data_IF_621022240883
#
_entry.id   IF_621022240883
#
_cell.length_a   1.000
_cell.length_b   1.000
_cell.length_c   1.000
_cell.angle_alpha   90.00
_cell.angle_beta   90.00
_cell.angle_gamma   90.00
#
_symmetry.space_group_name_H-M   'P 1'
#
loop_
_entity.id
_entity.type
_entity.pdbx_description
1 polymer ?
#
# COMPACT_ATOMS: atom_id res chain seq x y z
N UNK A 1 21.87 -14.85 23.03
CA UNK A 1 21.67 -15.69 22.34
C UNK A 1 21.18 -16.81 23.31
N UNK A 2 19.57 -17.72 22.87
CA UNK A 2 18.80 -18.14 23.61
C UNK A 2 19.16 -19.00 24.37
N UNK A 3 18.91 -18.91 25.16
CA UNK A 3 19.43 -20.37 26.09
C UNK A 3 18.66 -22.13 25.72
N UNK A 4 19.30 -22.76 24.45
CA UNK A 4 18.72 -23.74 23.86
C UNK A 4 18.36 -24.98 24.89
N UNK A 5 18.57 -24.70 26.08
CA UNK A 5 18.51 -25.86 27.19
C UNK A 5 17.14 -25.18 27.87
N UNK A 6 16.73 -23.75 27.95
CA UNK A 6 15.06 -23.27 28.53
C UNK A 6 14.11 -24.21 27.71
N UNK A 7 14.33 -23.79 26.06
CA UNK A 7 13.64 -24.01 24.94
C UNK A 7 13.50 -25.45 25.30
N UNK A 8 14.56 -26.30 24.87
CA UNK A 8 14.28 -28.03 25.53
C UNK A 8 13.50 -28.61 26.53
N UNK A 9 13.92 -27.99 27.58
CA UNK A 9 13.45 -27.84 29.27
C UNK A 9 11.79 -27.85 28.76
N UNK A 10 11.46 -26.86 28.50
CA UNK A 10 10.19 -26.70 28.27
C UNK A 10 9.28 -27.31 26.94
N UNK A 11 10.14 -27.51 25.64
CA UNK A 11 9.44 -28.19 25.07
C UNK A 11 9.37 -29.96 25.51
N UNK A 12 10.31 -30.40 26.21
CA UNK A 12 10.01 -31.82 27.07
C UNK A 12 8.77 -32.18 28.46
N UNK A 13 8.95 -30.57 28.84
CA UNK A 13 7.56 -30.37 29.68
C UNK A 13 6.18 -30.31 28.90
N UNK A 14 6.25 -29.82 27.81
CA UNK A 14 5.02 -29.28 26.75
C UNK A 14 4.18 -30.21 26.09
N UNK A 15 5.70 -31.16 26.10
CA UNK A 15 5.09 -32.32 25.00
C UNK A 15 4.47 -33.50 25.50
N UNK A 16 4.40 -33.24 26.84
CA UNK A 16 3.56 -34.58 27.61
C UNK A 16 2.48 -34.33 26.92
N UNK A 17 1.91 -35.65 26.80
CA UNK A 17 -0.02 -35.18 26.23
C UNK A 17 -0.71 -35.39 27.24
N UNK A 18 -0.69 -33.59 27.96
CA UNK A 18 -1.32 -33.82 29.33
C UNK A 18 -2.35 -33.20 28.63
N UNK A 19 -4.05 -33.46 28.67
CA UNK A 19 -5.00 -32.85 28.62
C UNK A 19 -4.87 -31.28 29.12
N UNK A 20 -4.55 -30.78 30.70
CA UNK A 20 -4.39 -29.85 30.94
C UNK A 20 -4.03 -28.94 30.02
N UNK A 21 -2.97 -28.97 29.39
CA UNK A 21 -2.70 -28.04 28.16
C UNK A 21 -3.23 -27.77 26.92
N UNK A 22 -3.75 -28.70 26.43
CA UNK A 22 -4.81 -28.88 25.39
C UNK A 22 -6.06 -27.55 25.98
N UNK A 23 -6.50 -27.86 27.08
CA UNK A 23 -7.30 -26.99 27.49
C UNK A 23 -6.93 -25.63 28.15
N UNK A 24 -6.14 -24.84 27.67
CA UNK A 24 -5.51 -23.60 27.98
C UNK A 24 -5.42 -23.10 26.77
N UNK A 25 -6.19 -21.89 27.33
CA UNK A 25 -5.72 -21.14 26.10
C UNK A 25 -4.26 -20.14 26.07
N UNK A 26 -4.29 -19.58 25.20
CA UNK A 26 -2.42 -19.47 24.79
C UNK A 26 -1.87 -18.61 25.97
N UNK A 27 -2.82 -17.62 26.10
CA UNK A 27 -2.24 -16.44 27.73
C UNK A 27 -1.95 -17.10 29.05
N UNK A 28 -3.01 -18.31 28.80
CA UNK A 28 -2.79 -19.47 30.05
C UNK A 28 -1.11 -20.24 29.92
N UNK A 29 -1.29 -20.80 28.85
CA UNK A 29 -0.31 -21.42 28.80
C UNK A 29 1.03 -20.97 28.85
N UNK A 30 1.34 -19.45 28.30
CA UNK A 30 2.23 -18.72 28.56
C UNK A 30 2.57 -18.55 30.17
N UNK A 31 1.73 -17.87 30.77
CA UNK A 31 1.71 -17.49 32.22
C UNK A 31 2.37 -18.93 32.75
N UNK A 32 1.73 -20.10 32.80
CA UNK A 32 2.19 -21.17 33.20
C UNK A 32 3.70 -21.47 33.17
N UNK A 33 3.90 -21.59 31.61
CA UNK A 33 5.33 -21.62 31.02
C UNK A 33 6.67 -20.71 31.45
N UNK A 34 5.84 -19.81 31.32
CA UNK A 34 6.97 -18.85 32.47
C UNK A 34 7.31 -18.70 34.08
N UNK A 35 6.27 -19.36 34.77
CA UNK A 35 6.41 -19.40 36.16
C UNK A 35 7.29 -21.14 36.15
N UNK A 36 7.12 -21.94 35.25
CA UNK A 36 7.49 -23.00 35.49
C UNK A 36 9.52 -22.83 35.31
N UNK A 37 9.24 -22.51 34.16
CA UNK A 37 10.80 -21.81 34.19
C UNK A 37 11.70 -20.82 34.95
N UNK A 38 10.36 -19.55 35.56
CA UNK A 38 11.15 -19.05 36.79
C UNK A 38 11.45 -19.82 37.68
N UNK A 39 10.88 -21.11 38.18
CA UNK A 39 11.06 -22.02 39.42
C UNK A 39 12.49 -23.24 39.41
N UNK A 40 12.54 -23.57 37.89
CA UNK A 40 13.31 -24.19 37.85
C UNK A 40 14.53 -23.89 36.97
N UNK A 41 15.23 -22.83 36.76
CA UNK A 41 16.05 -22.31 36.26
C UNK A 41 16.87 -21.17 36.77
N UNK A 42 16.21 -20.59 37.75
CA UNK A 42 16.38 -18.92 38.01
C UNK A 42 16.56 -17.92 36.99
N UNK A 43 16.86 -18.02 35.63
CA UNK A 43 17.40 -17.41 34.58
C UNK A 43 16.62 -15.79 34.98
N UNK A 44 16.92 -15.14 33.63
CA UNK A 44 16.35 -13.84 33.75
C UNK A 44 15.32 -13.97 33.22
N UNK A 45 14.13 -12.18 33.44
CA UNK A 45 12.91 -12.43 32.72
C UNK A 45 12.97 -12.36 31.24
N UNK A 46 14.07 -12.18 30.69
CA UNK A 46 13.98 -11.86 29.11
C UNK A 46 14.16 -13.62 28.26
N UNK A 47 15.08 -14.16 29.09
CA UNK A 47 15.48 -15.52 28.57
C UNK A 47 14.23 -16.58 28.60
N UNK A 48 13.48 -15.81 29.88
CA UNK A 48 12.08 -16.85 30.32
C UNK A 48 11.57 -16.30 28.49
N UNK A 49 11.22 -15.31 28.45
CA UNK A 49 10.30 -14.64 27.63
C UNK A 49 10.82 -15.23 26.25
N UNK A 50 11.82 -15.04 26.14
CA UNK A 50 12.13 -15.86 24.62
C UNK A 50 12.05 -17.07 24.33
N UNK A 51 12.29 -17.57 25.20
CA UNK A 51 11.91 -19.24 25.16
C UNK A 51 10.66 -19.54 25.49
N UNK A 52 9.78 -18.54 25.99
CA UNK A 52 8.27 -18.93 25.99
C UNK A 52 7.93 -18.65 24.68
N UNK A 53 8.30 -17.50 24.39
CA UNK A 53 7.68 -16.84 22.58
C UNK A 53 7.84 -18.19 21.83
N UNK A 54 9.13 -18.92 22.02
CA UNK A 54 9.99 -19.72 20.73
C UNK A 54 9.36 -21.21 20.91
N UNK A 55 8.91 -21.67 21.89
CA UNK A 55 7.71 -22.40 22.33
C UNK A 55 6.05 -22.63 21.77
N UNK A 56 5.82 -21.32 22.13
CA UNK A 56 4.40 -21.27 22.23
C UNK A 56 3.77 -20.12 21.59
N UNK A 57 4.70 -18.95 21.46
CA UNK A 57 4.41 -17.79 20.04
C UNK A 57 4.82 -18.08 18.90
N UNK A 58 5.32 -17.12 18.75
CA UNK A 58 5.98 -16.66 16.79
C UNK A 58 7.59 -16.79 16.80
N UNK A 59 8.71 -16.99 18.25
CA UNK A 59 9.29 -17.04 18.60
C UNK A 59 10.18 -15.92 18.53
N UNK A 60 11.54 -15.61 17.83
CA UNK A 60 12.05 -14.60 18.10
C UNK A 60 11.58 -13.34 16.66
N UNK A 61 10.95 -13.71 16.32
CA UNK A 61 10.03 -12.13 15.49
C UNK A 61 8.70 -11.97 15.86
N UNK A 62 8.16 -12.43 17.16
CA UNK A 62 7.12 -11.63 18.30
C UNK A 62 7.48 -10.15 18.53
N UNK A 63 8.29 -9.84 19.36
CA UNK A 63 9.00 -9.18 19.54
C UNK A 63 9.17 -7.58 18.33
N UNK A 64 9.57 -8.21 17.39
CA UNK A 64 9.99 -7.97 16.08
C UNK A 64 8.04 -7.23 15.54
N UNK A 65 7.65 -8.01 15.72
CA UNK A 65 6.00 -7.98 15.03
C UNK A 65 5.33 -6.62 15.87
N UNK A 66 5.61 -6.64 17.31
CA UNK A 66 5.19 -5.96 17.90
C UNK A 66 5.40 -4.49 17.90
N UNK A 67 6.91 -3.89 17.40
CA UNK A 67 7.50 -3.02 17.34
C UNK A 67 7.17 -1.88 16.13
N UNK A 68 6.41 -1.39 16.66
CA UNK A 68 5.97 -0.29 15.82
C UNK A 68 6.78 0.76 14.68
N UNK A 69 8.37 0.11 14.81
CA UNK A 69 9.61 1.46 13.89
C UNK A 69 9.81 0.12 13.28
N UNK A 70 9.52 -0.63 13.30
CA UNK A 70 9.99 -1.84 12.18
C UNK A 70 8.73 -2.20 11.27
N UNK A 71 9.49 -2.14 9.63
CA UNK A 71 8.00 -1.99 8.71
C UNK A 71 8.47 -3.39 8.01
N UNK A 72 9.44 -4.13 7.84
CA UNK A 72 9.51 -5.14 6.98
C UNK A 72 10.62 -6.26 8.05
N UNK A 73 10.30 -7.69 7.94
CA UNK A 73 11.21 -8.40 8.52
C UNK A 73 11.10 -9.40 7.52
N UNK A 74 12.42 -9.94 7.90
CA UNK A 74 13.01 -10.74 6.19
C UNK A 74 13.91 -11.66 7.11
N UNK A 75 13.93 -13.15 6.95
CA UNK A 75 14.42 -14.43 7.65
C UNK A 75 14.89 -15.38 6.41
N UNK A 76 16.03 -14.49 5.99
CA UNK A 76 16.68 -15.34 5.19
C UNK A 76 17.46 -16.93 5.38
N UNK A 77 17.27 -17.20 6.68
CA UNK A 77 17.49 -18.57 7.28
C UNK A 77 16.96 -18.43 8.46
N UNK A 78 17.12 -19.48 9.30
CA UNK A 78 17.06 -19.61 10.92
C UNK A 78 17.57 -18.48 11.77
N UNK A 79 19.00 -18.61 11.02
CA UNK A 79 20.50 -17.92 11.54
C UNK A 79 20.53 -16.30 11.06
N UNK A 80 19.52 -15.99 10.23
CA UNK A 80 19.67 -14.53 10.01
C UNK A 80 19.05 -13.50 9.86
N UNK A 81 18.23 -13.09 10.41
CA UNK A 81 16.76 -11.84 10.25
C UNK A 81 17.38 -10.55 10.36
N UNK A 82 16.96 -9.83 8.90
CA UNK A 82 17.11 -8.79 8.89
C UNK A 82 15.34 -8.22 9.12
N UNK A 83 15.73 -6.49 9.37
CA UNK A 83 14.63 -5.84 9.64
C UNK A 83 15.01 -3.80 8.71
N UNK A 84 13.88 -4.08 8.56
CA UNK A 84 14.22 -2.26 8.14
C UNK A 84 13.07 -1.60 8.84
N UNK A 85 13.72 -0.23 9.28
CA UNK A 85 13.44 0.32 10.05
C UNK A 85 13.57 1.70 9.34
N UNK A 86 12.51 2.82 9.46
CA UNK A 86 12.78 4.04 8.98
C UNK A 86 13.29 4.39 7.20
N UNK A 87 13.15 2.74 5.99
CA UNK A 87 13.50 3.05 5.08
C UNK A 87 14.94 2.25 5.18
N UNK A 88 15.89 2.02 6.26
CA UNK A 88 16.91 1.37 6.41
C UNK A 88 16.72 0.00 6.68
N UNK A 89 17.40 -1.10 6.09
CA UNK A 89 18.20 -2.64 6.46
C UNK A 89 18.88 -2.32 7.16
N UNK A 90 18.79 -3.79 8.34
CA UNK A 90 19.73 -3.69 9.26
C UNK A 90 19.93 -5.21 9.83
N UNK A 91 20.52 -5.94 10.20
CA UNK A 91 20.79 -7.07 11.00
C UNK A 91 20.51 -7.19 11.67
N UNK A 92 19.18 -8.05 12.09
CA UNK A 92 18.57 -8.16 13.83
C UNK A 92 19.57 -8.99 14.44
N UNK A 93 19.02 -8.48 16.05
CA UNK A 93 20.18 -9.65 16.58
C UNK A 93 19.62 -10.88 17.46
N UNK A 94 18.50 -10.56 16.91
CA UNK A 94 17.25 -12.05 16.98
C UNK A 94 17.89 -13.31 16.22
N UNK A 95 17.24 -14.15 16.12
CA UNK A 95 17.36 -15.47 16.14
C UNK A 95 16.85 -16.59 16.03
N UNK A 96 16.51 -17.77 15.20
CA UNK A 96 15.88 -19.11 15.61
C UNK A 96 16.95 -19.97 15.98
N UNK A 97 16.43 -20.77 16.74
CA UNK A 97 17.38 -22.02 17.70
C UNK A 97 17.58 -23.13 16.67
N UNK A 98 17.29 -22.83 15.36
CA UNK A 98 17.34 -24.11 14.37
C UNK A 98 16.23 -23.98 13.36
N UNK A 99 16.55 -24.41 12.25
CA UNK A 99 15.63 -24.65 10.75
C UNK A 99 13.85 -25.24 11.21
N UNK A 100 13.87 -25.91 12.31
CA UNK A 100 12.86 -26.59 12.70
C UNK A 100 11.77 -25.98 13.20
N UNK A 101 12.50 -25.03 14.17
CA UNK A 101 11.74 -23.50 14.92
C UNK A 101 11.30 -22.72 13.95
N UNK A 102 11.85 -22.44 12.84
CA UNK A 102 11.24 -21.33 12.19
C UNK A 102 10.17 -22.29 11.13
N UNK A 103 10.56 -22.89 10.96
CA UNK A 103 9.29 -23.84 9.84
C UNK A 103 8.03 -23.83 10.84
N UNK A 104 8.26 -24.36 12.42
CA UNK A 104 6.92 -24.26 12.98
C UNK A 104 6.44 -22.82 13.40
N UNK A 105 7.25 -22.06 13.17
CA UNK A 105 6.64 -20.50 13.39
C UNK A 105 5.81 -20.19 12.07
N UNK A 106 6.35 -20.86 11.00
CA UNK A 106 5.90 -20.91 9.41
C UNK A 106 4.31 -21.35 9.71
N UNK A 107 4.53 -22.42 9.91
CA UNK A 107 2.99 -23.16 10.07
C UNK A 107 2.19 -22.57 11.11
N UNK A 108 2.74 -22.09 12.25
CA UNK A 108 1.71 -21.37 13.08
C UNK A 108 1.35 -19.85 12.85
N UNK A 109 2.26 -19.35 11.43
CA UNK A 109 1.77 -18.14 10.83
C UNK A 109 0.57 -18.93 9.82
N UNK A 110 0.53 -19.44 9.10
CA UNK A 110 -0.06 -20.12 7.73
C UNK A 110 -1.17 -20.53 7.85
N UNK A 111 -1.19 -21.77 8.96
CA UNK A 111 -2.31 -22.55 9.32
C UNK A 111 -4.00 -21.70 9.83
N UNK A 112 -3.63 -20.64 10.45
CA UNK A 112 -5.31 -20.42 10.96
C UNK A 112 -5.42 -19.29 9.58
N UNK A 113 -4.75 -19.11 8.54
CA UNK A 113 -5.23 -18.96 7.26
C UNK A 113 -6.10 -19.18 6.48
N UNK A 114 -6.05 -20.68 6.86
CA UNK A 114 -6.72 -21.59 5.57
C UNK A 114 -5.76 -22.00 4.52
N UNK A 115 -3.99 -22.01 4.86
CA UNK A 115 -3.21 -21.79 3.81
C UNK A 115 -2.44 -22.87 4.37
N UNK A 116 -1.99 -23.85 3.28
CA UNK A 116 -1.07 -24.88 3.30
C UNK A 116 0.21 -24.63 2.83
N UNK A 117 1.40 -25.19 3.66
CA UNK A 117 2.86 -25.07 3.11
C UNK A 117 3.45 -26.36 3.67
N UNK A 118 3.86 -27.06 2.45
CA UNK A 118 4.42 -28.60 2.62
C UNK A 118 5.62 -28.87 1.51
N UNK A 119 5.78 -30.60 1.27
CA UNK A 119 6.92 -30.37 0.17
C UNK A 119 6.03 -30.79 -0.65
N UNK A 120 4.68 -30.79 -0.51
CA UNK A 120 4.24 -30.18 -2.41
C UNK A 120 3.97 -29.09 -2.95
N UNK A 121 3.65 -28.34 -1.87
CA UNK A 121 3.37 -26.54 -2.24
C UNK A 121 4.39 -25.91 -1.45
N UNK A 122 5.43 -25.77 -1.49
CA UNK A 122 6.91 -25.43 -0.78
C UNK A 122 6.85 -23.97 -0.98
N UNK A 123 5.57 -23.18 -1.06
CA UNK A 123 5.49 -21.51 -1.42
C UNK A 123 4.70 -21.35 -0.84
N UNK A 124 4.27 -20.17 0.14
CA UNK A 124 3.07 -19.49 0.26
C UNK A 124 3.01 -17.82 0.26
N UNK A 125 1.82 -17.62 -0.32
CA UNK A 125 1.76 -15.77 -0.17
C UNK A 125 0.12 -15.85 0.69
N UNK A 126 0.26 -15.15 2.14
CA UNK A 126 -0.97 -15.03 2.72
C UNK A 126 -1.07 -13.57 3.24
N UNK A 127 -1.83 -13.39 3.77
CA UNK A 127 -2.52 -11.85 4.66
C UNK A 127 -2.66 -12.09 5.54
N UNK A 128 -2.24 -11.25 6.45
CA UNK A 128 -2.31 -11.69 8.42
C UNK A 128 -3.45 -11.02 9.03
N UNK A 129 -4.41 -11.27 9.84
CA UNK A 129 -5.70 -10.68 10.39
C UNK A 129 -5.35 -9.23 10.45
N UNK A 130 -4.05 -8.36 11.30
CA UNK A 130 -3.69 -7.27 11.06
C UNK A 130 -3.63 -6.60 9.72
N UNK A 131 -3.41 -7.37 8.70
CA UNK A 131 -3.03 -6.87 6.92
C UNK A 131 -2.01 -6.91 6.67
N UNK A 132 -0.92 -7.10 7.53
CA UNK A 132 0.11 -7.75 6.83
C UNK A 132 0.51 -8.89 6.20
N UNK A 133 1.28 -8.22 5.05
CA UNK A 133 1.80 -9.74 4.03
C UNK A 133 2.84 -10.80 4.14
N UNK A 134 2.31 -11.80 4.17
CA UNK A 134 3.34 -12.84 4.64
C UNK A 134 3.75 -13.78 2.89
N UNK A 135 5.52 -14.09 3.01
CA UNK A 135 5.94 -14.62 2.54
C UNK A 135 6.97 -15.59 3.04
N UNK A 136 6.13 -17.33 2.44
CA UNK A 136 7.27 -18.16 2.99
C UNK A 136 7.37 -19.26 2.23
N UNK A 137 8.97 -19.58 1.81
CA UNK A 137 9.52 -20.43 1.07
C UNK A 137 9.89 -21.29 1.88
N UNK A 138 9.89 -22.87 1.84
CA UNK A 138 10.32 -24.08 2.56
C UNK A 138 11.40 -24.74 1.64
N UNK A 139 12.50 -25.12 2.83
CA UNK A 139 13.38 -26.25 2.04
C UNK A 139 13.01 -27.78 1.39
N UNK A 140 13.24 -28.22 0.14
CA UNK A 140 15.01 -27.54 -0.37
C UNK A 140 14.85 -26.45 -1.68
N UNK A 141 13.58 -25.77 -1.80
CA UNK A 141 13.31 -25.00 -2.61
C UNK A 141 14.05 -23.41 -2.33
N UNK A 142 14.17 -23.34 -1.24
CA UNK A 142 15.27 -22.28 -0.43
C UNK A 142 16.19 -23.63 -0.18
N UNK A 143 17.30 -22.69 -1.09
CA UNK A 143 18.70 -23.82 -0.62
C UNK A 143 19.82 -23.61 0.10
N UNK A 144 19.12 -22.74 1.10
CA UNK A 144 19.92 -22.13 2.45
C UNK A 144 19.21 -22.19 3.74
N UNK A 145 18.26 -23.49 3.54
CA UNK A 145 16.97 -23.42 4.97
C UNK A 145 16.00 -22.21 4.35
N UNK A 146 14.77 -23.15 5.49
CA UNK A 146 13.28 -21.71 4.89
C UNK A 146 13.97 -20.27 4.97
N UNK A 147 12.84 -19.89 4.22
CA UNK A 147 12.86 -18.17 4.56
C UNK A 147 11.34 -17.66 4.80
N UNK A 148 11.37 -16.44 5.18
CA UNK A 148 9.83 -15.87 5.50
C UNK A 148 9.94 -14.38 5.41
N UNK A 149 9.23 -14.38 5.07
CA UNK A 149 9.52 -12.59 4.64
C UNK A 149 7.84 -12.07 5.09
N UNK A 150 8.01 -10.88 6.11
CA UNK A 150 6.85 -10.02 6.45
C UNK A 150 6.54 -8.43 6.75
N UNK A 151 5.86 -8.41 5.48
CA UNK A 151 5.73 -6.76 5.05
C UNK A 151 4.68 -6.35 6.45
N UNK A 152 5.06 -5.71 7.67
CA UNK A 152 4.04 -5.09 8.17
C UNK A 152 3.18 -4.21 7.67
N UNK A 153 1.81 -4.26 8.00
CA UNK A 153 0.97 -3.08 8.27
C UNK A 153 1.09 -1.77 9.37
N UNK A 154 1.59 -0.93 8.71
CA UNK A 154 1.61 0.55 9.32
C UNK A 154 0.37 1.10 10.00
N UNK A 155 0.42 0.81 10.81
CA UNK A 155 -1.49 1.48 11.51
C UNK A 155 -1.12 3.03 11.31
N UNK A 156 -0.42 3.74 10.90
CA UNK A 156 -0.07 5.19 10.95
C UNK A 156 -0.37 5.55 9.58
N UNK A 157 -1.68 6.25 9.30
CA UNK A 157 -1.78 6.63 8.01
C UNK A 157 -1.44 7.99 7.72
N UNK A 158 -0.30 8.63 6.72
CA UNK A 158 0.20 10.06 6.48
C UNK A 158 -1.26 10.95 6.24
N UNK A 159 -1.28 12.17 6.41
CA UNK A 159 -2.55 12.84 5.84
C UNK A 159 -1.20 13.84 4.87
N UNK A 160 -2.53 14.99 4.74
CA UNK A 160 -1.88 15.60 3.30
C UNK A 160 -1.24 16.98 4.35
N UNK A 161 -0.82 17.21 5.72
CA UNK A 161 -0.20 17.76 6.44
C UNK A 161 0.99 17.30 6.67
N UNK A 162 1.07 16.26 6.88
CA UNK A 162 2.59 15.40 6.78
C UNK A 162 3.50 15.33 5.70
N UNK A 163 2.54 15.63 4.16
CA UNK A 163 3.60 16.44 3.22
C UNK A 163 3.96 17.29 3.24
N UNK A 164 2.83 18.38 3.86
CA UNK A 164 3.30 20.04 3.85
C UNK A 164 4.90 19.74 4.93
N UNK A 165 4.37 19.44 6.09
CA UNK A 165 5.55 19.50 7.16
C UNK A 165 7.03 18.77 6.62
N UNK A 166 7.03 17.91 5.97
CA UNK A 166 7.93 16.93 5.06
C UNK A 166 8.65 17.80 4.08
N UNK A 167 8.02 19.03 3.47
CA UNK A 167 8.38 19.81 2.16
C UNK A 167 7.71 19.26 0.96
N UNK A 168 7.50 17.87 0.75
CA UNK A 168 7.04 17.17 -0.10
C UNK A 168 5.79 17.83 -0.94
N UNK A 169 4.97 18.22 -0.53
CA UNK A 169 3.80 19.87 -0.63
C UNK A 169 4.47 21.40 -0.32
N UNK A 170 3.62 22.37 -0.85
CA UNK A 170 3.48 23.29 -0.36
C UNK A 170 1.99 23.38 0.01
N UNK A 171 1.96 24.11 0.93
CA UNK A 171 -0.01 24.74 1.93
C UNK A 171 -0.87 24.70 0.61
N UNK A 172 -0.39 25.68 -0.25
CA UNK A 172 -0.36 26.09 -1.57
C UNK A 172 -1.55 24.54 -2.89
N UNK A 173 -0.26 23.94 -2.88
CA UNK A 173 -0.75 23.03 -3.64
C UNK A 173 -1.15 21.57 -2.86
N UNK A 174 -1.13 21.75 -1.55
CA UNK A 174 -2.00 20.67 -0.86
C UNK A 174 -3.52 21.29 -0.83
N UNK A 175 -3.40 22.64 -0.46
CA UNK A 175 -5.32 23.39 -0.94
C UNK A 175 -5.82 22.78 -2.10
N UNK A 176 -5.17 23.32 -3.31
CA UNK A 176 -5.19 22.65 -4.31
C UNK A 176 -5.95 21.25 -4.47
N UNK A 177 -5.40 20.50 -4.32
CA UNK A 177 -5.31 18.81 -4.23
C UNK A 177 -6.75 18.98 -3.84
N UNK A 178 -6.65 19.10 -1.93
CA UNK A 178 -8.02 19.25 -1.59
C UNK A 178 -8.88 19.48 -2.19
N UNK A 179 -9.29 20.74 -3.03
CA UNK A 179 -10.37 21.43 -4.06
C UNK A 179 -10.56 20.35 -5.02
N UNK A 180 -9.52 19.79 -5.43
CA UNK A 180 -9.57 19.13 -6.94
C UNK A 180 -10.27 17.46 -6.77
N UNK A 181 -9.97 17.22 -5.21
CA UNK A 181 -10.61 15.97 -5.16
C UNK A 181 -12.16 16.10 -4.50
N UNK A 182 -12.65 17.43 -3.67
CA UNK A 182 -13.76 17.84 -3.71
C UNK A 182 -14.76 18.06 -4.82
N UNK A 183 -14.19 18.99 -5.45
CA UNK A 183 -14.61 18.77 -7.20
C UNK A 183 -14.80 18.11 -8.02
N UNK A 184 -14.60 16.72 -7.77
CA UNK A 184 -14.65 15.14 -8.50
C UNK A 184 -13.63 15.38 -9.22
N UNK A 185 -12.70 15.77 -9.21
CA UNK A 185 -11.60 15.77 -10.60
C UNK A 185 -10.97 14.35 -10.46
N UNK A 186 -10.74 13.52 -11.49
CA UNK A 186 -10.27 12.38 -11.55
C UNK A 186 -8.88 12.26 -11.45
N UNK A 187 -8.29 11.88 -10.81
CA UNK A 187 -6.84 11.98 -10.48
C UNK A 187 -5.55 10.78 -10.56
N UNK A 188 -4.71 11.00 -11.62
CA UNK A 188 -3.96 9.70 -11.38
C UNK A 188 -2.29 10.40 -10.68
N UNK A 189 -1.88 9.51 -10.03
CA UNK A 189 -1.01 9.72 -9.34
C UNK A 189 0.35 8.70 -9.66
N UNK A 190 1.33 9.30 -10.20
CA UNK A 190 2.27 8.55 -11.24
C UNK A 190 4.01 8.62 -10.69
N UNK A 191 4.34 7.84 -10.67
CA UNK A 191 5.53 7.82 -10.51
C UNK A 191 6.70 6.30 -10.23
N UNK A 192 7.64 6.20 -10.43
CA UNK A 192 8.33 4.83 -9.85
C UNK A 192 7.79 3.94 -8.92
N UNK A 193 9.03 3.03 -8.77
CA UNK A 193 8.89 1.83 -7.42
C UNK A 193 9.36 2.73 -6.34
N UNK A 194 8.47 2.36 -5.15
CA UNK A 194 9.04 2.98 -4.05
C UNK A 194 8.78 4.44 -3.63
N UNK A 195 8.22 5.01 -4.68
CA UNK A 195 8.32 6.65 -4.36
C UNK A 195 7.04 7.09 -3.66
N UNK A 196 6.21 6.04 -3.19
CA UNK A 196 5.18 6.52 -2.37
C UNK A 196 3.86 6.48 -3.34
N UNK A 197 3.43 6.24 -4.09
CA UNK A 197 2.63 5.82 -5.03
C UNK A 197 1.02 6.05 -4.38
N UNK A 198 1.06 4.70 -3.78
CA UNK A 198 -0.21 4.31 -2.58
C UNK A 198 -0.28 4.95 -1.67
N UNK A 199 0.47 5.65 -1.48
CA UNK A 199 0.79 6.48 0.16
C UNK A 199 -0.22 7.52 -0.05
N UNK A 200 0.16 8.39 -1.41
CA UNK A 200 -0.63 9.62 -1.59
C UNK A 200 -1.61 9.51 -2.46
N UNK A 201 -1.87 8.06 -2.75
CA UNK A 201 -2.91 7.83 -3.31
C UNK A 201 -4.18 7.51 -2.02
N UNK A 202 -3.70 7.18 -1.17
CA UNK A 202 -4.18 7.23 0.13
C UNK A 202 -4.50 8.27 0.98
N UNK A 203 -3.86 9.34 0.94
CA UNK A 203 -3.91 11.04 1.33
C UNK A 203 -5.20 11.54 0.48
N UNK A 204 -4.73 10.96 -0.94
CA UNK A 204 -5.69 11.82 -1.39
C UNK A 204 -7.44 11.69 -1.43
N UNK A 205 -7.41 10.52 -1.53
CA UNK A 205 -8.65 9.30 -1.18
C UNK A 205 -9.42 9.76 0.24
N UNK A 206 -8.78 10.47 1.51
CA UNK A 206 -9.28 10.59 2.71
C UNK A 206 -9.62 11.80 2.77
N UNK A 207 -9.48 12.93 1.34
CA UNK A 207 -10.22 13.85 0.93
C UNK A 207 -11.29 13.95 0.81
N UNK A 208 -11.66 13.06 0.24
CA UNK A 208 -13.26 12.60 -0.27
C UNK A 208 -13.93 12.98 0.40
N UNK A 209 -15.33 13.40 0.68
CA UNK A 209 -16.53 13.71 1.64
C UNK A 209 -17.06 12.36 2.39
N UNK A 210 -17.23 12.66 3.57
CA UNK A 210 -18.15 11.12 3.86
C UNK A 210 -19.79 11.02 3.62
N UNK A 211 -20.27 11.83 2.72
CA UNK A 211 -21.26 11.62 2.09
C UNK A 211 -21.68 10.59 0.79
N UNK A 212 -20.21 10.41 0.32
CA UNK A 212 -19.90 9.58 -0.89
C UNK A 212 -19.42 8.44 -0.25
N UNK A 213 -19.88 7.30 -1.07
CA UNK A 213 -19.63 5.86 -1.44
C UNK A 213 -18.62 5.40 -2.23
N UNK A 214 -17.25 5.12 -1.61
CA UNK A 214 -16.17 4.27 -1.99
C UNK A 214 -15.72 3.25 -2.59
N UNK A 215 -15.71 2.59 -3.45
CA UNK A 215 -15.06 1.39 -3.38
C UNK A 215 -13.70 1.59 -3.95
N UNK A 216 -13.05 0.93 -3.02
CA UNK A 216 -11.38 0.93 -3.76
C UNK A 216 -11.16 -0.81 -4.25
N UNK A 217 -10.14 -1.03 -5.23
CA UNK A 217 -9.55 -1.76 -5.55
C UNK A 217 -8.62 -2.13 -5.77
N UNK A 218 -7.79 -3.30 -5.45
CA UNK A 218 -6.39 -3.39 -5.63
C UNK A 218 -5.96 -4.41 -5.23
N UNK A 219 -4.90 -4.98 -5.45
CA UNK A 219 -3.84 -6.69 -5.94
C UNK A 219 -3.81 -6.92 -4.62
N UNK A 220 -3.52 -6.11 -3.72
CA UNK A 220 -3.09 -6.20 -2.23
C UNK A 220 -3.29 -5.17 -1.38
N UNK A 221 -4.55 -5.50 -0.78
CA UNK A 221 -5.25 -4.49 0.21
C UNK A 221 -3.87 -3.73 0.62
N UNK A 222 -3.40 -2.39 0.08
CA UNK A 222 -2.79 -1.33 1.15
C UNK A 222 -3.39 0.11 1.90
N UNK A 223 -4.50 0.61 0.85
CA UNK A 223 -5.26 1.59 1.38
C UNK A 223 -5.96 1.63 2.80
N UNK A 224 -5.87 2.42 3.34
CA UNK A 224 -6.06 2.25 5.18
C UNK A 224 -6.99 3.66 4.84
N UNK A 225 -8.49 3.67 4.26
CA UNK A 225 -9.48 4.84 3.88
C UNK A 225 -10.27 4.62 5.35
N UNK A 226 -10.64 5.73 6.26
CA UNK A 226 -11.13 5.93 7.32
C UNK A 226 -12.62 6.51 6.58
N UNK A 227 -13.47 5.74 5.92
CA UNK A 227 -14.54 6.27 5.86
C UNK A 227 -16.01 5.48 5.79
N UNK A 228 -17.15 6.11 6.38
CA UNK A 228 -18.16 5.26 6.47
C UNK A 228 -18.99 3.92 5.28
N UNK A 229 -18.82 4.93 4.54
CA UNK A 229 -19.50 4.27 3.54
C UNK A 229 -17.96 3.60 2.54
N UNK A 230 -17.47 2.85 2.76
CA UNK A 230 -16.32 2.38 2.07
C UNK A 230 -16.81 0.69 1.57
N UNK A 231 -16.25 0.17 0.77
CA UNK A 231 -16.18 -1.18 0.36
C UNK A 231 -14.58 -1.30 -0.55
N UNK A 232 -13.93 -2.17 0.30
CA UNK A 232 -12.66 -2.60 -0.45
C UNK A 232 -12.56 -3.66 -1.00
N UNK A 233 -12.22 -4.38 -2.05
CA UNK A 233 -11.79 -5.28 -3.24
C UNK A 233 -10.97 -5.61 -3.39
N UNK A 234 -10.30 -7.12 -2.81
CA UNK A 234 -9.15 -7.50 -3.46
C UNK A 234 -8.89 -8.37 -4.19
N UNK A 235 -8.18 -8.20 -4.90
CA UNK A 235 -7.69 -9.21 -6.40
C UNK A 235 -7.29 -10.69 -6.01
N UNK A 236 -7.46 -11.62 -6.32
CA UNK A 236 -7.41 -12.61 -5.69
C UNK A 236 -6.39 -13.84 -7.27
N UNK A 237 -5.20 -14.14 -6.75
CA UNK A 237 -4.22 -14.98 -8.10
C UNK A 237 -5.32 -16.49 -7.93
N UNK A 238 -4.97 -17.31 -8.98
CA UNK A 238 -5.20 -18.44 -9.03
C UNK A 238 -4.78 -19.37 -7.74
N UNK A 239 -5.71 -20.28 -7.37
CA UNK A 239 -5.52 -21.61 -6.39
C UNK A 239 -4.68 -22.29 -6.68
N UNK A 240 -3.83 -23.07 -6.05
CA UNK A 240 -2.96 -24.55 -6.12
C UNK A 240 -3.55 -25.57 -7.56
N UNK A 241 -4.66 -24.66 -7.41
CA UNK A 241 -5.44 -26.16 -8.54
C UNK A 241 -5.39 -25.17 -10.28
N UNK A 242 -4.75 -23.84 -10.06
CA UNK A 242 -4.66 -22.94 -11.31
C UNK A 242 -6.07 -21.94 -11.57
N UNK A 243 -7.15 -22.38 -10.79
CA UNK A 243 -8.85 -22.11 -10.63
C UNK A 243 -8.94 -20.69 -9.91
N UNK A 244 -10.01 -20.13 -10.40
CA UNK A 244 -10.61 -18.99 -9.03
C UNK A 244 -9.82 -17.93 -9.11
N UNK A 245 -9.11 -17.74 -10.36
CA UNK A 245 -8.32 -16.01 -10.44
C UNK A 245 -9.72 -15.19 -10.30
N UNK A 246 -9.60 -13.78 -9.41
CA UNK A 246 -10.33 -12.73 -9.88
C UNK A 246 -8.87 -11.97 -9.84
N UNK A 247 -9.02 -11.15 -10.72
CA UNK A 247 -8.63 -9.39 -11.82
C UNK A 247 -9.29 -8.57 -11.66
N UNK A 248 -8.21 -7.25 -11.32
CA UNK A 248 -8.75 -5.85 -11.23
C UNK A 248 -9.83 -5.59 -11.80
N UNK A 249 -9.66 -6.28 -13.31
CA UNK A 249 -10.37 -5.94 -14.26
C UNK A 249 -11.84 -6.06 -13.94
N UNK A 250 -12.49 -7.93 -13.94
CA UNK A 250 -13.67 -8.09 -13.20
C UNK A 250 -13.88 -7.55 -11.94
N UNK A 251 -13.27 -6.80 -11.01
CA UNK A 251 -13.65 -6.35 -9.81
C UNK A 251 -13.98 -4.60 -10.14
N UNK A 252 -13.58 -4.35 -11.23
CA UNK A 252 -13.64 -3.01 -11.65
C UNK A 252 -15.04 -3.13 -12.33
N UNK A 253 -15.26 -3.76 -13.26
CA UNK A 253 -16.78 -4.24 -14.14
C UNK A 253 -17.58 -4.77 -12.90
N UNK A 254 -17.32 -5.42 -11.84
CA UNK A 254 -18.72 -5.44 -11.12
C UNK A 254 -18.56 -4.20 -9.94
N UNK A 255 -17.67 -3.52 -9.50
CA UNK A 255 -17.91 -2.30 -8.70
C UNK A 255 -18.63 -1.33 -9.32
N UNK A 256 -18.69 -1.14 -10.49
CA UNK A 256 -19.56 -0.56 -11.17
C UNK A 256 -21.26 -0.32 -11.68
N UNK A 257 -21.43 -2.15 -10.89
CA UNK A 257 -23.03 -2.21 -10.38
C UNK A 257 -23.10 -2.04 -8.87
N UNK A 258 -22.71 -1.82 -8.50
CA UNK A 258 -22.50 -1.29 -6.83
C UNK A 258 -22.60 -0.24 -6.50
N UNK A 259 -23.04 1.47 -7.65
CA UNK A 259 -23.16 2.12 -7.44
C UNK A 259 -22.24 2.85 -6.15
N UNK A 260 -20.84 3.09 -6.72
CA UNK A 260 -20.20 3.64 -6.19
C UNK A 260 -20.26 5.26 -6.01
N UNK A 261 -20.05 6.44 -5.95
CA UNK A 261 -19.68 7.54 -6.08
C UNK A 261 -18.31 7.82 -6.43
N UNK A 262 -17.34 6.87 -6.08
CA UNK A 262 -15.75 6.76 -6.18
C UNK A 262 -15.53 5.57 -6.31
N UNK A 263 -14.51 5.84 -7.19
CA UNK A 263 -13.86 4.18 -7.61
C UNK A 263 -12.56 4.72 -7.45
N UNK A 264 -11.66 3.83 -6.77
CA UNK A 264 -10.11 4.09 -6.66
C UNK A 264 -9.77 2.59 -6.80
N UNK A 265 -8.44 2.84 -7.51
CA UNK A 265 -7.83 1.79 -8.42
C UNK A 265 -6.59 1.37 -7.93
N UNK A 266 -6.16 0.71 -6.81
CA UNK A 266 -4.60 1.05 -6.36
C UNK A 266 -3.31 1.28 -7.28
N UNK A 267 -3.65 0.22 -8.16
CA UNK A 267 -2.46 0.61 -9.32
C UNK A 267 -3.28 0.18 -11.05
N UNK A 268 -3.43 0.60 -11.87
CA UNK A 268 -3.00 0.31 -13.39
C UNK A 268 -1.97 -0.07 -14.07
N UNK A 269 -2.51 -1.92 -14.09
CA UNK A 269 -1.13 -2.48 -14.67
C UNK A 269 -1.68 -2.75 -15.80
N UNK A 270 -2.48 -2.89 -17.01
CA UNK A 270 -2.94 -3.61 -17.63
C UNK A 270 -4.36 -3.50 -18.28
N UNK A 271 -5.19 -4.36 -18.98
CA UNK A 271 -6.26 -4.05 -19.75
C UNK A 271 -7.80 -3.60 -18.79
N UNK A 272 -7.41 -3.46 -17.54
CA UNK A 272 -8.34 -2.92 -16.67
C UNK A 272 -8.63 -1.25 -16.81
N UNK A 273 -7.38 -0.56 -17.77
CA UNK A 273 -7.11 0.58 -17.56
C UNK A 273 -8.62 1.02 -18.23
N UNK A 274 -8.74 -0.03 -19.49
CA UNK A 274 -9.66 0.76 -20.17
C UNK A 274 -11.48 0.85 -18.86
N UNK A 275 -11.25 -0.46 -18.39
CA UNK A 275 -12.49 -0.36 -17.54
C UNK A 275 -12.66 1.34 -16.58
N UNK A 276 -11.53 1.27 -15.72
CA UNK A 276 -11.07 2.72 -14.97
C UNK A 276 -11.49 3.88 -16.13
N UNK A 277 -10.57 4.04 -17.29
CA UNK A 277 -11.51 5.63 -18.12
C UNK A 277 -13.13 5.16 -18.62
N UNK A 278 -13.38 3.83 -18.82
CA UNK A 278 -15.15 4.06 -18.67
C UNK A 278 -15.56 4.59 -17.45
N UNK A 279 -15.36 4.30 -16.58
CA UNK A 279 -15.59 4.52 -15.17
C UNK A 279 -15.22 5.86 -14.51
N UNK A 280 -14.45 6.42 -15.11
CA UNK A 280 -14.43 8.08 -15.18
C UNK A 280 -15.14 8.93 -15.79
N UNK A 281 -15.20 8.60 -17.49
CA UNK A 281 -16.53 9.08 -18.29
C UNK A 281 -17.65 9.08 -17.90
N UNK A 282 -17.99 7.79 -16.79
CA UNK A 282 -19.39 7.57 -17.00
C UNK A 282 -19.93 7.54 -15.49
N UNK A 283 -19.87 8.73 -15.14
CA UNK A 283 -20.98 8.75 -14.10
C UNK A 283 -20.29 8.52 -12.73
N UNK A 284 -18.81 8.18 -12.52
CA UNK A 284 -18.03 7.60 -11.51
C UNK A 284 -16.59 9.10 -11.48
N UNK A 285 -17.38 9.79 -11.75
CA UNK A 285 -16.21 11.23 -11.72
C UNK A 285 -15.35 11.37 -10.21
N UNK A 286 -14.48 11.93 -10.10
CA UNK A 286 -13.52 12.07 -8.84
C UNK A 286 -12.79 10.40 -8.57
N UNK A 287 -12.74 9.55 -9.60
CA UNK A 287 -11.80 8.60 -9.05
C UNK A 287 -10.49 8.87 -9.07
N UNK A 288 -9.98 8.15 -8.62
CA UNK A 288 -8.76 8.26 -8.47
C UNK A 288 -7.65 6.92 -8.77
N UNK A 289 -6.45 7.03 -9.44
CA UNK A 289 -5.68 5.90 -9.86
C UNK A 289 -4.12 6.09 -9.35
N UNK A 290 -3.62 4.96 -9.54
CA UNK A 290 -2.07 5.00 -9.24
C UNK A 290 -1.51 4.49 -11.09
N UNK A 291 -0.22 4.95 -11.58
CA UNK A 291 0.15 4.35 -12.70
C UNK A 291 2.01 4.57 -12.89
N UNK A 292 2.63 3.30 -12.56
CA UNK A 292 3.68 3.56 -12.90
C UNK A 292 4.43 4.35 -14.17
N UNK A 293 5.23 5.36 -14.09
CA UNK A 293 5.62 5.90 -15.17
C UNK A 293 6.74 6.95 -14.51
N UNK A 294 7.75 7.57 -15.18
CA UNK A 294 9.24 8.72 -15.25
C UNK A 294 8.32 9.84 -14.86
N UNK A 295 7.24 10.03 -16.06
CA UNK A 295 6.73 11.65 -16.14
C UNK A 295 5.17 11.48 -16.21
N UNK A 296 4.87 12.77 -16.29
CA UNK A 296 3.38 13.12 -16.23
C UNK A 296 2.63 12.82 -17.58
N UNK A 297 3.69 12.65 -19.00
CA UNK A 297 3.14 12.48 -20.44
C UNK A 297 3.53 11.10 -20.27
N UNK A 298 4.51 10.71 -20.13
CA UNK A 298 4.55 8.93 -20.46
C UNK A 298 3.68 8.16 -19.37
N UNK A 299 2.83 8.80 -18.07
CA UNK A 299 1.51 8.07 -17.34
C UNK A 299 0.53 7.65 -18.46
N UNK A 300 0.34 9.24 -19.16
CA UNK A 300 -1.19 8.96 -19.90
C UNK A 300 -0.42 8.32 -21.24
N UNK A 301 0.71 8.37 -22.35
CA UNK A 301 1.52 6.96 -23.39
C UNK A 301 0.82 5.61 -22.64
N UNK A 302 1.32 5.64 -21.42
CA UNK A 302 1.24 3.80 -20.68
C UNK A 302 -0.44 3.92 -20.32
N UNK A 303 -1.21 4.17 -19.95
CA UNK A 303 -2.65 4.00 -19.93
C UNK A 303 -3.01 3.88 -21.62
N UNK A 304 -2.29 4.60 -22.56
CA UNK A 304 -2.84 4.25 -24.13
C UNK A 304 -2.55 2.79 -24.09
N UNK A 305 -1.61 2.49 -23.94
CA UNK A 305 -0.63 1.17 -24.09
C UNK A 305 -1.31 0.13 -23.49
N UNK A 306 -1.65 0.40 -21.74
CA UNK A 306 -2.55 -0.84 -21.15
C UNK A 306 -3.43 -1.04 -21.40
N UNK A 307 -4.03 0.18 -22.63
CA UNK A 307 -5.93 -0.34 -23.13
C UNK A 307 -5.48 -1.02 -23.92
N UNK A 308 -4.23 -0.64 -24.99
CA UNK A 308 -4.30 -1.82 -26.19
C UNK A 308 -3.95 -2.83 -26.33
N UNK A 309 -3.12 -3.60 -24.72
CA UNK A 309 -3.00 -4.70 -24.43
C UNK A 309 -3.85 -5.87 -24.12
N UNK A 310 -5.24 -5.26 -24.05
CA UNK A 310 -6.62 -5.74 -23.35
C UNK A 310 -7.24 -6.08 -25.15
N UNK A 311 -6.36 -6.30 -26.07
CA UNK A 311 -7.22 -6.75 -27.37
C UNK A 311 -7.66 -6.41 -28.02
N UNK A 312 -8.51 -4.70 -27.26
CA UNK A 312 -9.63 -4.09 -27.74
C UNK A 312 -8.86 -3.21 -29.16
N UNK A 313 -9.33 -3.49 -30.06
CA UNK A 313 -8.97 -2.47 -31.36
C UNK A 313 -9.94 -1.75 -31.65
N UNK A 314 -9.23 0.01 -30.80
CA UNK A 314 -9.82 1.30 -30.97
C UNK A 314 -9.10 2.10 -31.68
N UNK A 315 -9.50 2.69 -32.68
CA UNK A 315 -8.45 3.93 -33.06
C UNK A 315 -7.87 4.46 -32.50
N UNK A 316 -6.37 4.84 -32.46
CA UNK A 316 -5.68 5.52 -31.42
C UNK A 316 -6.30 7.05 -31.03
N UNK A 317 -6.91 7.74 -31.83
CA UNK A 317 -7.35 9.15 -31.84
C UNK A 317 -8.70 9.14 -30.86
N UNK A 318 -9.61 7.70 -30.92
CA UNK A 318 -10.30 7.96 -30.27
C UNK A 318 -10.20 6.99 -28.69
N UNK A 319 -9.00 6.49 -28.35
CA UNK A 319 -8.31 6.37 -27.24
C UNK A 319 -7.69 7.22 -26.53
N UNK A 320 -7.47 7.97 -27.22
CA UNK A 320 -6.67 9.24 -26.37
C UNK A 320 -7.80 10.50 -26.40
N UNK A 321 -8.71 10.45 -27.12
CA UNK A 321 -9.74 11.22 -26.76
C UNK A 321 -11.02 10.49 -25.45
N UNK A 322 -10.52 9.29 -25.39
CA UNK A 322 -11.24 9.16 -24.26
C UNK A 322 -10.13 9.28 -23.64
N UNK A 323 -9.05 9.28 -22.37
CA UNK A 323 -7.98 9.36 -21.64
C UNK A 323 -7.90 10.94 -21.48
N UNK A 324 -8.35 11.74 -22.44
CA UNK A 324 -8.16 13.07 -22.32
C UNK A 324 -9.46 13.45 -21.72
N UNK A 325 -10.84 13.13 -22.41
CA UNK A 325 -11.76 13.15 -21.26
C UNK A 325 -12.06 12.25 -19.75
N UNK A 326 -11.21 11.53 -19.68
CA UNK A 326 -11.26 10.59 -18.84
C UNK A 326 -10.78 11.55 -17.63
N UNK A 327 -9.31 11.43 -17.49
CA UNK A 327 -8.47 12.14 -16.44
C UNK A 327 -8.07 13.71 -16.78
N UNK A 328 -8.12 14.60 -15.69
CA UNK A 328 -7.98 15.69 -14.92
C UNK A 328 -7.04 15.79 -14.82
N UNK A 329 -6.45 15.31 -13.96
CA UNK A 329 -5.04 15.48 -13.19
C UNK A 329 -4.43 14.67 -12.98
N UNK A 330 -2.84 14.73 -13.46
CA UNK A 330 -1.80 14.25 -13.39
C UNK A 330 -0.67 14.40 -12.46
N UNK A 331 -0.31 13.69 -11.02
CA UNK A 331 0.24 13.90 -10.18
C UNK A 331 1.95 13.33 -9.99
N UNK A 332 2.56 13.41 -10.19
CA UNK A 332 4.10 13.13 -10.51
C UNK A 332 5.06 13.05 -9.78
N UNK A 333 5.14 12.06 -8.82
CA UNK A 333 6.37 11.87 -7.84
C UNK A 333 7.13 11.38 -7.73
N UNK A 334 8.42 11.57 -6.89
CA UNK A 334 9.53 11.03 -6.94
C UNK A 334 10.35 10.76 -6.11
N UNK A 335 11.46 9.87 -6.13
CA UNK A 335 12.34 10.06 -5.02
C UNK A 335 13.55 10.94 -5.21
N UNK A 336 13.95 11.92 -4.33
CA UNK A 336 14.84 12.69 -4.48
C UNK A 336 16.53 11.76 -4.18
N UNK A 337 17.43 12.82 -4.40
CA UNK A 337 19.02 12.53 -3.85
C UNK A 337 18.82 12.02 -3.15
N UNK A 338 18.55 12.89 -2.09
CA UNK A 338 18.42 12.74 -0.90
C UNK A 338 17.72 11.51 0.44
N UNK A 339 17.40 11.22 -0.69
CA UNK A 339 16.12 9.70 -0.23
C UNK A 339 14.37 10.58 -0.12
N UNK A 340 14.17 11.33 0.26
CA UNK A 340 13.01 12.25 0.16
C UNK A 340 11.92 11.79 -0.76
N UNK A 341 10.63 11.42 -0.24
CA UNK A 341 9.94 11.40 -1.36
C UNK A 341 8.98 12.80 -1.62
N UNK A 342 8.55 13.30 -2.97
CA UNK A 342 8.57 14.63 -3.18
C UNK A 342 7.64 14.65 -4.29
N UNK A 343 6.86 15.26 -4.52
CA UNK A 343 5.20 15.83 -5.39
C UNK A 343 6.70 16.27 -6.27
N UNK A 344 6.82 16.13 -7.41
CA UNK A 344 7.59 16.78 -8.17
C UNK A 344 6.98 17.94 -9.60
N UNK A 345 5.22 17.48 -9.93
CA UNK A 345 4.53 18.42 -10.74
C UNK A 345 2.84 17.89 -10.24
N UNK A 346 2.24 18.69 -10.47
CA UNK A 346 0.85 18.73 -10.51
C UNK A 346 0.55 19.17 -12.06
N UNK A 347 0.13 18.61 -12.90
CA UNK A 347 -0.18 19.03 -14.34
C UNK A 347 -2.02 18.79 -14.82
N UNK A 348 -2.61 19.63 -15.27
CA UNK A 348 -3.93 19.28 -15.97
C UNK A 348 -3.79 18.79 -17.34
N UNK A 349 -4.73 18.13 -17.72
CA UNK A 349 -4.93 17.20 -18.95
C UNK A 349 -5.96 18.10 -19.49
N UNK A 350 -5.31 19.01 -20.72
CA UNK A 350 -6.06 20.40 -21.35
C UNK A 350 -7.05 19.63 -22.37
N UNK A 351 -6.95 18.60 -23.06
CA UNK A 351 -7.52 17.90 -24.00
C UNK A 351 -6.06 17.68 -25.10
N UNK A 352 -6.51 17.47 -26.62
CA UNK A 352 -5.90 16.82 -27.50
C UNK A 352 -5.40 17.86 -28.66
N UNK A 353 -4.39 18.01 -28.91
CA UNK A 353 -3.75 18.68 -29.84
C UNK A 353 -3.03 18.15 -31.04
N UNK A 354 -3.16 17.75 -32.16
CA UNK A 354 -2.46 16.91 -33.67
C UNK A 354 -2.43 15.45 -33.33
N UNK A 355 -3.92 15.51 -32.55
CA UNK A 355 -3.69 14.21 -32.03
C UNK A 355 -2.84 13.68 -30.40
N UNK A 356 -2.02 14.46 -30.34
CA UNK A 356 -1.06 14.38 -29.08
C UNK A 356 -2.10 14.75 -27.60
N UNK A 357 -1.81 14.11 -26.76
CA UNK A 357 -2.21 14.81 -25.79
C UNK A 357 -1.64 15.81 -24.96
N UNK A 358 -2.59 17.06 -24.61
CA UNK A 358 -1.87 18.05 -24.02
C UNK A 358 -1.93 18.01 -22.24
N UNK A 359 -0.70 18.52 -22.08
CA UNK A 359 -0.47 18.81 -20.46
C UNK A 359 -0.34 20.54 -20.24
N UNK A 360 -0.93 20.64 -19.54
CA UNK A 360 -0.51 22.00 -18.73
C UNK A 360 -0.20 22.23 -16.79
N UNK A 361 1.46 22.54 -16.82
CA UNK A 361 1.86 22.34 -15.24
C UNK A 361 0.70 23.47 -14.72
N UNK A 362 0.67 23.14 -13.47
CA UNK A 362 -0.32 23.75 -12.49
C UNK A 362 0.84 24.20 -11.64
N UNK A 363 1.65 23.07 -10.93
CA UNK A 363 2.61 23.36 -9.79
C UNK A 363 4.04 22.55 -10.53
N UNK A 364 5.14 23.24 -10.20
CA UNK A 364 6.34 22.36 -10.72
C UNK A 364 7.32 22.48 -9.36
N UNK A 365 8.22 21.43 -9.53
CA UNK A 365 9.44 21.35 -8.10
C UNK A 365 10.54 22.15 -8.96
N UNK A 366 10.99 23.09 -7.90
CA UNK A 366 12.01 24.08 -8.55
C UNK A 366 13.42 23.29 -8.26
N UNK A 367 14.39 23.26 -8.99
CA UNK A 367 15.68 22.89 -9.21
C UNK A 367 16.55 23.67 -8.01
N UNK A 368 15.81 24.98 -7.73
CA UNK A 368 16.96 26.12 -7.07
C UNK A 368 16.06 26.09 -5.73
N UNK A 369 15.21 26.26 -5.39
CA UNK A 369 14.35 26.19 -3.82
C UNK A 369 14.06 24.75 -3.15
N UNK A 370 13.81 24.07 -4.23
CA UNK A 370 13.28 22.55 -3.98
C UNK A 370 11.81 22.29 -3.54
N UNK A 371 11.53 23.28 -3.98
CA UNK A 371 9.97 23.42 -3.12
C UNK A 371 9.21 23.17 -4.61
N UNK A 372 7.61 23.05 -4.57
CA UNK A 372 7.07 23.03 -5.15
C UNK A 372 5.98 24.23 -5.70
N UNK A 373 5.85 24.94 -6.61
CA UNK A 373 5.85 26.34 -7.05
C UNK A 373 4.36 26.40 -7.87
N UNK A 374 3.95 27.13 -7.85
CA UNK A 374 2.72 27.49 -8.39
C UNK A 374 2.82 27.85 -10.38
N UNK A 375 2.85 27.52 -11.26
CA UNK A 375 3.15 27.79 -12.75
C UNK A 375 1.81 29.11 -12.76
N UNK A 376 1.42 29.75 -11.87
CA UNK A 376 0.08 30.85 -11.81
C UNK A 376 -0.81 30.69 -13.41
N UNK A 377 -1.40 29.66 -13.38
CA UNK A 377 -1.94 28.73 -14.27
C UNK A 377 -2.97 28.75 -14.07
N UNK A 378 -4.70 29.10 -14.45
CA UNK A 378 -5.51 28.72 -14.10
C UNK A 378 -5.85 27.35 -15.00
N UNK A 379 -6.96 26.44 -14.51
CA UNK A 379 -7.29 24.89 -14.59
C UNK A 379 -8.88 25.40 -15.00
N UNK A 380 -8.75 24.58 -16.03
CA UNK A 380 -9.78 24.37 -16.80
C UNK A 380 -11.36 24.26 -15.78
N UNK A 381 -10.83 23.01 -14.49
CA UNK A 381 -12.18 22.72 -13.82
C UNK A 381 -12.74 23.66 -12.88
N UNK A 382 -11.90 24.79 -12.77
CA UNK A 382 -12.44 25.52 -11.82
C UNK A 382 -13.65 26.32 -12.73
N UNK A 383 -13.14 26.81 -13.92
CA UNK A 383 -14.46 27.36 -14.44
C UNK A 383 -16.08 26.98 -14.90
N UNK A 384 -15.96 25.56 -14.44
CA UNK A 384 -16.85 24.61 -14.40
C UNK A 384 -17.82 24.42 -13.13
N UNK A 385 -17.03 25.20 -12.00
CA UNK A 385 -17.66 24.79 -10.49
C UNK A 385 -18.82 26.51 -10.63
N UNK A 386 -19.26 26.73 -9.71
CA UNK A 386 -19.96 27.79 -8.65
C UNK A 386 -18.84 28.99 -8.24
N UNK A 387 -19.23 30.17 -8.50
CA UNK A 387 -18.56 31.07 -8.02
C UNK A 387 -17.40 31.47 -6.59
N UNK A 388 -17.90 30.42 -5.94
CA UNK A 388 -17.52 30.50 -4.43
C UNK A 388 -15.90 29.58 -4.75
N UNK A 389 -16.24 28.32 -5.06
CA UNK A 389 -15.49 27.21 -5.28
C UNK A 389 -14.44 27.94 -6.54
N UNK A 390 -14.42 28.18 -7.65
CA UNK A 390 -13.77 29.03 -8.41
C UNK A 390 -13.12 29.84 -7.82
N UNK A 391 -13.08 30.81 -6.92
CA UNK A 391 -12.59 31.64 -6.43
C UNK A 391 -11.35 30.70 -5.89
N UNK A 392 -11.53 30.21 -4.68
CA UNK A 392 -11.06 29.77 -3.85
C UNK A 392 -9.82 28.31 -4.38
N UNK A 393 -10.28 28.24 -6.07
CA UNK A 393 -9.46 27.17 -6.62
C UNK A 393 -8.22 28.56 -7.06
N UNK A 394 -8.78 29.28 -7.42
CA UNK A 394 -7.98 30.38 -8.36
C UNK A 394 -6.79 30.71 -7.19
N UNK A 395 -7.35 31.11 -5.98
CA UNK A 395 -6.75 31.62 -4.66
C UNK A 395 -5.43 30.74 -4.64
N UNK A 396 -5.69 29.34 -4.45
CA UNK A 396 -4.31 28.29 -4.31
C UNK A 396 -3.78 28.25 -5.40
N UNK A 397 -4.12 29.00 -6.40
CA UNK A 397 -3.37 28.54 -7.80
C UNK A 397 -2.60 29.85 -8.11
N UNK A 398 -2.73 31.24 -7.64
CA UNK A 398 -2.06 32.33 -7.74
C UNK A 398 -1.82 33.17 -6.69
N UNK A 399 -1.78 32.56 -5.60
CA UNK A 399 -1.43 33.20 -3.88
C UNK A 399 -2.90 34.25 -3.83
N UNK A 400 -2.73 34.51 -2.58
CA UNK A 400 -3.44 35.66 -1.47
C UNK A 400 -2.36 37.59 -2.19
N UNK A 401 -3.25 37.38 -3.24
CA UNK A 401 -3.06 38.97 -4.11
C UNK A 401 -3.23 39.62 -5.01
N UNK A 402 -4.22 38.61 -6.14
CA UNK A 402 -4.06 38.63 -7.60
C UNK A 402 -5.82 38.27 -8.03
N UNK A 403 -6.63 37.98 -6.92
CA UNK A 403 -7.97 37.78 -7.12
C UNK A 403 -8.67 38.77 -6.72
N UNK A 404 -8.37 39.95 -6.11
CA UNK A 404 -9.32 41.08 -6.43
C UNK A 404 -9.18 42.60 -7.38
N UNK A 405 -9.24 41.82 -8.34
CA UNK A 405 -9.62 43.03 -9.58
C UNK A 405 -9.79 42.28 -10.58
N UNK A 406 -11.42 42.21 -11.28
CA UNK A 406 -11.91 42.54 -12.78
C UNK A 406 -13.21 42.52 -12.00
N UNK A 407 -13.88 43.66 -12.02
CA UNK A 407 -15.57 44.11 -12.28
C UNK A 407 -15.21 43.99 -14.07
#
# INVERSE_FOLDING_TARGET
MISVNLINSLKEHLDTRDPRFESMSECELRRYAESYLKETTGESGKDIADAVAEVIGLGPIEGLLEDDSVTEIMVNSYDQIYVERSGKLKKADEQFSNEVSLRRTIDKIVLPLGRHVDDASPMVDARLPDGSRVNAVLAPLATKGSCLTIRKFTKKSLTIEDLVDSGSLTEQAAEFLRLAVRCRQNIIVSGGTGTGKTTLLNILSQEIPEGERIISIEDAAELQLDHNNLISLEARPKNQEGTGAINIRELVINALRMRPDRLIVGECRGSEALDMLQAMNTGHAGSLSTVHANSARDALRRLEIMVLMGGIELPISALRQQIASAVNIVVQIARLSDGRRAVLSISEVTGIDDNVLQLSPLFERSNTTQSLISSMTLCKFADEQGDDIRQEVWESLMGDGLCSSSD
#
